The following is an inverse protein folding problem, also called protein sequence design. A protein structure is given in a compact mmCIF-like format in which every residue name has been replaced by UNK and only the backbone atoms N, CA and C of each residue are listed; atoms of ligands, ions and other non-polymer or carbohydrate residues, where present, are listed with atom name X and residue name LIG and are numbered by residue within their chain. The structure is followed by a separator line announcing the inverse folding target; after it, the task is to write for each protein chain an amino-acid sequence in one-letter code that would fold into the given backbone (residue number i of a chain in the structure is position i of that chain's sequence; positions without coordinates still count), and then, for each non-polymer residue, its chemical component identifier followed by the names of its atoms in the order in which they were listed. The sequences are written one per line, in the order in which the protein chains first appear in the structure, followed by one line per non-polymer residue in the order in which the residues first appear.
data_IF_083970301476
#
_entry.id   IF_083970301476
#
_cell.length_a   1.000
_cell.length_b   1.000
_cell.length_c   1.000
_cell.angle_alpha   90.00
_cell.angle_beta   90.00
_cell.angle_gamma   90.00
#
_symmetry.space_group_name_H-M   'P 1'
#
loop_
_entity.id
_entity.type
_entity.pdbx_description
1 polymer ?
#
# COMPACT_ATOMS: atom_id res chain seq x y z
N UNK A 1 16.61 9.32 19.33
CA UNK A 1 16.83 9.46 18.13
C UNK A 1 16.25 11.29 17.48
N UNK A 2 16.72 11.60 16.74
CA UNK A 2 16.34 13.02 16.42
C UNK A 2 15.34 13.46 15.05
N UNK A 3 14.10 14.05 15.04
CA UNK A 3 12.96 13.89 14.11
C UNK A 3 13.40 14.39 13.02
N UNK A 4 14.75 15.45 12.95
CA UNK A 4 15.19 15.71 11.65
C UNK A 4 16.70 14.79 11.22
N UNK A 5 16.51 13.86 11.76
CA UNK A 5 17.44 12.80 11.02
C UNK A 5 16.82 11.64 10.64
N UNK A 6 15.64 11.49 11.22
CA UNK A 6 14.27 10.74 10.20
C UNK A 6 14.11 10.94 9.37
N UNK A 7 13.82 12.64 8.45
CA UNK A 7 12.95 13.46 8.21
C UNK A 7 13.99 13.30 7.03
N UNK A 8 15.03 13.78 7.13
CA UNK A 8 16.71 13.73 5.83
C UNK A 8 16.80 12.48 5.53
N UNK A 9 17.23 11.74 6.15
CA UNK A 9 17.70 10.20 6.26
C UNK A 9 16.65 8.78 5.89
N UNK A 10 15.61 9.37 5.87
CA UNK A 10 14.14 7.96 5.75
C UNK A 10 14.54 7.05 4.42
N UNK A 11 14.34 8.25 3.11
CA UNK A 11 14.10 7.27 2.10
C UNK A 11 15.79 6.23 1.65
N UNK A 12 17.06 6.86 2.27
CA UNK A 12 18.12 6.31 2.72
C UNK A 12 18.15 5.03 3.84
N UNK A 13 17.22 5.08 4.66
CA UNK A 13 17.07 3.96 5.87
C UNK A 13 15.82 3.48 5.34
N UNK A 14 15.22 3.31 4.69
CA UNK A 14 14.14 2.35 3.89
C UNK A 14 14.80 1.45 2.62
N UNK A 15 15.94 2.33 2.00
CA UNK A 15 16.79 1.30 0.97
C UNK A 15 17.41 0.90 1.87
N UNK A 16 18.27 1.33 2.96
CA UNK A 16 19.16 0.38 3.36
C UNK A 16 18.39 -0.95 3.84
N UNK A 17 17.40 -0.68 4.62
CA UNK A 17 16.42 -1.78 5.33
C UNK A 17 16.07 -3.00 4.46
N UNK A 18 15.58 -2.30 3.35
CA UNK A 18 15.24 -3.37 2.44
C UNK A 18 16.49 -3.93 1.88
N UNK A 19 17.79 -3.19 1.12
CA UNK A 19 18.81 -3.84 0.93
C UNK A 19 19.37 -5.02 1.67
N UNK A 20 19.50 -4.69 3.65
CA UNK A 20 19.41 -5.24 4.44
C UNK A 20 18.61 -6.81 4.25
N UNK A 21 17.52 -6.85 4.25
CA UNK A 21 16.50 -7.82 4.30
C UNK A 21 17.06 -8.95 3.12
N UNK A 22 17.41 -7.68 2.00
CA UNK A 22 17.47 -9.31 0.58
C UNK A 22 18.76 -10.12 1.07
N UNK A 23 19.91 -9.41 1.76
CA UNK A 23 21.15 -9.67 2.13
C UNK A 23 21.27 -10.85 2.99
N UNK A 24 20.00 -10.72 4.17
CA UNK A 24 19.78 -11.75 4.93
C UNK A 24 19.04 -12.63 4.48
N UNK A 25 18.07 -12.81 3.14
CA UNK A 25 17.55 -13.80 2.57
C UNK A 25 18.59 -14.52 1.54
N UNK A 26 19.18 -14.14 1.39
CA UNK A 26 20.36 -14.94 0.62
C UNK A 26 21.28 -15.41 1.20
N UNK A 27 21.61 -14.91 2.63
CA UNK A 27 22.67 -15.79 3.46
C UNK A 27 21.57 -17.12 3.89
N UNK A 28 20.19 -16.36 4.33
CA UNK A 28 19.52 -18.28 5.06
C UNK A 28 19.53 -18.71 3.93
N UNK A 29 19.42 -18.36 2.24
CA UNK A 29 18.92 -19.24 1.81
C UNK A 29 20.57 -20.33 1.33
N UNK A 30 21.68 -19.76 1.32
CA UNK A 30 22.79 -20.44 1.73
C UNK A 30 23.12 -21.58 2.80
N UNK A 31 22.66 -21.11 3.84
CA UNK A 31 22.61 -21.92 4.98
C UNK A 31 21.95 -22.79 5.50
N UNK A 32 20.37 -22.49 5.24
CA UNK A 32 19.19 -23.12 5.70
C UNK A 32 18.29 -23.25 4.69
N UNK A 33 18.40 -23.11 3.28
CA UNK A 33 17.56 -23.39 2.12
C UNK A 33 16.76 -22.44 1.71
N UNK A 34 16.24 -22.97 0.91
CA UNK A 34 14.86 -21.83 0.07
C UNK A 34 14.14 -21.91 1.28
N UNK A 35 13.55 -22.53 1.95
CA UNK A 35 11.87 -22.94 2.44
C UNK A 35 12.36 -22.03 3.64
N UNK A 36 13.22 -21.98 4.19
CA UNK A 36 13.62 -20.91 5.45
C UNK A 36 13.54 -19.61 5.16
N UNK A 37 14.32 -19.21 4.24
CA UNK A 37 14.26 -17.97 3.70
C UNK A 37 13.34 -17.32 2.88
N UNK A 38 12.12 -17.99 2.78
CA UNK A 38 10.81 -18.05 2.36
C UNK A 38 9.98 -17.44 3.24
N UNK A 39 9.94 -18.24 4.26
CA UNK A 39 9.24 -17.89 5.66
C UNK A 39 9.85 -16.70 5.86
N UNK A 40 11.41 -16.50 5.87
CA UNK A 40 11.65 -15.30 7.52
C UNK A 40 10.94 -13.99 6.26
N UNK A 41 10.94 -14.41 5.14
CA UNK A 41 11.04 -12.37 4.07
C UNK A 41 9.29 -12.52 4.87
N UNK A 42 8.51 -13.46 4.62
CA UNK A 42 7.24 -13.52 4.58
C UNK A 42 6.79 -12.84 6.06
N UNK A 43 7.37 -13.24 7.08
CA UNK A 43 7.54 -13.16 8.69
C UNK A 43 7.84 -11.04 8.93
N UNK A 44 9.17 -10.88 8.28
CA UNK A 44 9.34 -10.10 8.37
C UNK A 44 8.35 -9.33 7.42
N UNK A 45 7.85 -9.47 6.50
CA UNK A 45 7.36 -8.30 5.49
C UNK A 45 5.95 -7.90 6.42
N UNK A 46 5.19 -9.01 6.90
CA UNK A 46 4.02 -8.85 7.83
C UNK A 46 3.89 -8.26 9.09
N UNK A 47 5.56 -8.11 9.76
CA UNK A 47 5.67 -7.51 10.93
C UNK A 47 5.82 -5.84 10.14
N UNK A 48 6.60 -5.52 9.40
CA UNK A 48 6.78 -4.73 8.99
C UNK A 48 5.22 -3.73 8.68
N UNK A 49 4.86 -4.06 7.82
CA UNK A 49 3.51 -4.32 7.22
C UNK A 49 2.57 -3.82 8.47
N UNK A 50 2.34 -4.58 9.64
CA UNK A 50 2.10 -4.04 10.94
C UNK A 50 2.15 -2.85 11.39
N UNK A 51 3.82 -3.11 11.61
CA UNK A 51 4.30 -1.67 12.41
C UNK A 51 4.12 -0.35 11.03
N UNK A 52 3.97 -0.91 9.65
CA UNK A 52 3.45 0.54 8.73
C UNK A 52 2.34 0.83 9.53
N UNK A 53 1.10 0.00 9.50
CA UNK A 53 -0.48 0.45 9.89
C UNK A 53 -0.83 1.13 11.10
N UNK A 54 0.24 0.65 12.03
CA UNK A 54 0.07 1.10 13.03
C UNK A 54 0.40 2.26 13.24
N UNK A 55 1.85 2.69 13.14
CA UNK A 55 2.52 4.21 12.46
C UNK A 55 1.90 5.15 11.68
N UNK A 56 1.02 4.66 11.41
CA UNK A 56 0.60 5.15 9.98
C UNK A 56 -0.93 5.62 10.77
N UNK A 57 -1.74 4.98 11.32
CA UNK A 57 -3.15 5.69 12.30
C UNK A 57 -2.44 6.08 13.27
N UNK A 58 -1.80 5.98 14.05
CA UNK A 58 -0.99 6.48 15.07
C UNK A 58 -0.88 8.13 14.42
N UNK A 59 0.00 8.22 13.53
CA UNK A 59 0.26 9.38 12.92
C UNK A 59 -1.13 9.99 11.93
N UNK A 60 -1.90 9.49 11.46
CA UNK A 60 -3.67 9.72 11.02
C UNK A 60 -3.64 10.42 12.34
N UNK A 61 -4.32 9.50 13.37
CA UNK A 61 -5.12 10.57 14.81
C UNK A 61 -4.78 11.33 15.14
N UNK A 62 -3.18 10.94 15.49
CA UNK A 62 -2.28 12.47 16.14
C UNK A 62 -2.60 13.98 15.53
N UNK A 63 -2.57 13.86 14.04
CA UNK A 63 -3.11 15.01 12.94
C UNK A 63 -4.37 15.12 13.13
N UNK A 64 -5.19 14.80 13.10
CA UNK A 64 -6.76 15.25 13.18
C UNK A 64 -6.97 15.67 14.75
N UNK A 65 -6.47 14.84 15.50
CA UNK A 65 -6.59 15.60 17.05
C UNK A 65 -6.08 17.13 16.74
N UNK A 66 -4.68 17.30 16.94
CA UNK A 66 -3.95 18.69 16.66
C UNK A 66 -5.03 19.44 16.10
N UNK A 67 -5.12 19.12 14.49
CA UNK A 67 -5.27 20.59 13.25
C UNK A 67 -6.31 19.53 12.53
N UNK A 68 -7.22 19.46 12.96
CA UNK A 68 -8.65 19.04 12.67
C UNK A 68 -9.12 19.69 11.00
N UNK A 69 -8.55 20.95 11.04
CA UNK A 69 -8.90 21.89 10.10
C UNK A 69 -8.24 21.51 8.66
N UNK A 70 -6.97 21.27 9.06
CA UNK A 70 -5.61 21.16 7.81
C UNK A 70 -6.06 19.22 7.94
N UNK A 71 -6.57 18.90 8.54
CA UNK A 71 -6.70 17.16 8.19
C UNK A 71 -8.05 17.17 7.50
N UNK A 72 -8.86 17.95 7.55
CA UNK A 72 -10.57 17.48 7.10
C UNK A 72 -10.21 17.44 5.18
N UNK A 73 -9.24 18.32 4.68
CA UNK A 73 -8.92 18.20 3.29
C UNK A 73 -8.37 16.38 3.32
N UNK A 74 -7.28 15.80 3.80
CA UNK A 74 -6.94 14.86 4.26
C UNK A 74 -7.87 13.62 4.24
N UNK A 75 -8.64 14.01 4.66
CA UNK A 75 -10.00 12.68 5.14
C UNK A 75 -10.84 12.81 4.73
N UNK A 76 -11.43 13.99 3.75
CA UNK A 76 -11.88 13.93 2.40
C UNK A 76 -11.85 13.01 1.30
N UNK A 77 -10.09 13.54 1.03
CA UNK A 77 -9.90 12.57 0.21
C UNK A 77 -9.63 10.88 0.29
N UNK A 78 -9.24 10.69 1.66
CA UNK A 78 -9.48 9.12 1.93
C UNK A 78 -10.39 8.62 2.53
N UNK A 79 -11.41 9.75 2.64
CA UNK A 79 -12.75 9.04 2.77
C UNK A 79 -13.62 8.84 0.99
N UNK A 80 -12.96 9.73 0.09
CA UNK A 80 -13.78 9.43 -1.10
C UNK A 80 -13.06 8.12 -1.64
N UNK A 81 -11.90 7.87 -1.19
CA UNK A 81 -10.54 6.74 -1.95
C UNK A 81 -11.66 5.27 -1.32
N UNK A 82 -11.80 5.37 -0.15
CA UNK A 82 -12.65 4.35 0.77
C UNK A 82 -13.90 4.01 0.04
N UNK A 83 -14.92 5.38 -0.25
CA UNK A 83 -16.26 5.29 -0.15
C UNK A 83 -15.95 4.32 -1.74
N UNK A 84 -15.29 4.95 -2.98
CA UNK A 84 -15.01 4.15 -4.13
C UNK A 84 -14.31 3.23 -4.02
N UNK A 85 -13.78 2.75 -2.83
CA UNK A 85 -12.97 0.77 -3.16
C UNK A 85 -14.06 0.32 -2.35
N UNK A 86 -15.13 1.04 -1.94
CA UNK A 86 -16.36 -0.05 -1.18
C UNK A 86 -17.24 -0.36 -1.81
N UNK A 87 -17.28 0.61 -3.16
CA UNK A 87 -18.35 0.71 -4.22
C UNK A 87 -18.06 -0.24 -5.32
N UNK A 88 -16.86 0.00 -5.81
CA UNK A 88 -16.03 -1.36 -6.31
C UNK A 88 -15.93 -2.78 -5.68
N UNK A 89 -15.62 -2.72 -4.76
CA UNK A 89 -16.31 -3.93 -3.57
C UNK A 89 -16.99 -4.41 -3.73
N UNK A 90 -18.74 -3.98 -3.22
CA UNK A 90 -19.53 -4.64 -3.67
C UNK A 90 -20.25 -5.13 -5.29
N UNK A 91 -19.68 -4.20 -5.79
CA UNK A 91 -20.36 -4.59 -7.46
C UNK A 91 -19.46 -5.66 -8.18
N UNK A 92 -18.24 -5.79 -7.50
CA UNK A 92 -16.74 -6.78 -7.98
C UNK A 92 -17.23 -8.05 -8.19
N UNK A 93 -17.07 -9.03 -9.22
CA UNK A 93 -17.54 -10.33 -8.87
C UNK A 93 -16.31 -11.05 -8.10
N UNK A 94 -16.27 -12.30 -7.67
CA UNK A 94 -14.82 -13.21 -7.00
C UNK A 94 -13.99 -13.08 -9.00
N UNK A 95 -13.44 -12.93 -8.85
CA UNK A 95 -12.38 -13.20 -10.12
C UNK A 95 -11.66 -14.70 -9.80
N UNK A 96 -12.36 -15.57 -10.83
CA UNK A 96 -11.94 -16.79 -10.77
C UNK A 96 -11.29 -17.88 -11.74
N UNK A 97 -11.38 -17.10 -12.64
CA UNK A 97 -10.85 -17.34 -14.01
C UNK A 97 -9.42 -16.89 -14.49
N UNK A 98 -8.71 -17.48 -14.89
CA UNK A 98 -7.06 -17.69 -15.85
C UNK A 98 -5.91 -17.35 -14.55
N UNK A 99 -5.48 -16.35 -14.81
CA UNK A 99 -4.00 -16.82 -14.24
C UNK A 99 -4.46 -16.47 -12.57
N UNK A 100 -5.66 -15.70 -12.49
CA UNK A 100 -5.95 -14.90 -10.99
C UNK A 100 -6.58 -16.28 -10.52
N UNK A 101 -7.84 -17.04 -10.89
CA UNK A 101 -8.23 -18.25 -10.85
C UNK A 101 -7.65 -19.44 -10.14
N UNK A 102 -5.87 -19.31 -10.95
CA UNK A 102 -5.24 -20.40 -10.70
C UNK A 102 -4.47 -20.15 -9.56
N UNK A 103 -4.43 -18.80 -9.09
CA UNK A 103 -3.78 -18.41 -7.75
C UNK A 103 -4.69 -18.58 -6.48
N UNK A 104 -5.56 -18.28 -6.61
CA UNK A 104 -6.52 -18.49 -5.71
C UNK A 104 -6.78 -19.92 -5.33
N UNK A 105 -6.60 -20.94 -6.55
CA UNK A 105 -6.33 -22.49 -6.11
C UNK A 105 -5.52 -22.69 -5.04
N UNK A 106 -4.57 -22.19 -5.75
CA UNK A 106 -2.51 -22.57 -4.68
C UNK A 106 -2.94 -21.83 -3.98
N UNK A 107 -3.48 -20.78 -3.46
CA UNK A 107 -3.12 -20.22 -2.49
C UNK A 107 -4.45 -20.30 -1.48
N UNK A 108 -5.08 -21.02 -1.84
CA UNK A 108 -6.75 -21.40 -1.24
C UNK A 108 -7.36 -20.15 -0.83
N UNK A 109 -7.35 -19.04 -1.68
CA UNK A 109 -8.03 -17.62 -1.49
C UNK A 109 -9.83 -17.75 -0.98
N UNK A 110 -10.09 -16.85 -0.26
CA UNK A 110 -11.42 -16.94 -0.07
C UNK A 110 -11.66 -15.82 -1.16
N UNK A 111 -13.55 -15.80 -1.53
CA UNK A 111 -13.82 -15.00 -2.04
C UNK A 111 -13.96 -13.76 -2.03
N UNK A 112 -14.30 -13.74 -0.61
CA UNK A 112 -14.20 -12.36 -0.31
C UNK A 112 -12.67 -11.18 -0.21
N UNK A 113 -11.74 -12.27 0.30
CA UNK A 113 -10.39 -12.04 0.07
C UNK A 113 -10.17 -11.07 -1.47
N UNK A 114 -10.60 -11.97 -2.30
CA UNK A 114 -10.13 -11.94 -4.15
C UNK A 114 -11.05 -10.43 -4.46
N UNK A 115 -12.13 -10.57 -4.01
CA UNK A 115 -12.81 -9.24 -4.21
C UNK A 115 -12.40 -8.02 -3.76
N UNK A 116 -11.64 -8.20 -2.26
CA UNK A 116 -11.00 -6.76 -1.60
C UNK A 116 -9.46 -6.59 -2.73
N UNK A 117 -8.90 -7.95 -3.16
CA UNK A 117 -7.84 -7.46 -3.65
C UNK A 117 -8.11 -6.53 -5.03
N UNK A 118 -8.96 -7.55 -6.15
CA UNK A 118 -9.31 -6.73 -7.17
C UNK A 118 -9.75 -5.45 -7.28
N UNK A 119 -10.83 -5.21 -6.31
CA UNK A 119 -11.67 -4.21 -6.17
C UNK A 119 -10.18 -2.22 -5.47
N UNK A 120 -9.44 -2.92 -5.14
CA UNK A 120 -8.21 -2.37 -4.33
C UNK A 120 -7.07 -2.03 -5.43
N UNK A 121 -6.91 -2.66 -6.34
CA UNK A 121 -6.16 -2.86 -7.95
C UNK A 121 -6.98 -1.83 -8.43
N UNK A 122 -8.38 -1.71 -8.59
CA UNK A 122 -9.02 -1.28 -9.55
C UNK A 122 -9.34 0.12 -9.23
N UNK A 123 -9.33 0.14 -7.90
CA UNK A 123 -9.42 1.81 -6.85
C UNK A 123 -7.94 2.58 -7.42
N UNK A 124 -6.90 1.83 -7.40
CA UNK A 124 -5.22 2.51 -7.31
C UNK A 124 -5.56 2.77 -8.70
N UNK A 125 -6.13 1.97 -9.60
CA UNK A 125 -5.75 2.22 -11.55
C UNK A 125 -7.01 3.60 -11.94
N UNK A 126 -7.75 3.62 -11.15
CA UNK A 126 -9.09 4.79 -11.12
C UNK A 126 -8.53 6.29 -10.83
N UNK A 127 -7.91 6.00 -9.39
CA UNK A 127 -7.46 7.35 -9.05
C UNK A 127 -6.19 7.95 -9.91
N UNK A 128 -5.25 6.50 -10.22
CA UNK A 128 -3.86 7.05 -11.12
C UNK A 128 -4.54 7.76 -12.42
N UNK A 129 -5.17 7.37 -12.53
CA UNK A 129 -6.30 8.09 -14.15
C UNK A 129 -6.55 9.39 -13.76
N UNK A 130 -7.76 9.23 -12.87
CA UNK A 130 -8.15 10.78 -12.55
C UNK A 130 -6.88 12.10 -12.55
N UNK A 131 -6.06 11.17 -11.29
CA UNK A 131 -4.69 11.56 -11.14
C UNK A 131 -4.19 12.57 -12.43
N UNK A 132 -3.64 11.34 -13.41
CA UNK A 132 -3.23 12.11 -14.65
C UNK A 132 -4.39 12.96 -15.28
N UNK A 133 -5.26 12.85 -15.08
CA UNK A 133 -6.51 13.99 -16.25
C UNK A 133 -6.28 14.90 -15.52
N UNK A 134 -6.55 15.04 -13.49
CA UNK A 134 -6.36 16.31 -13.05
C UNK A 134 -5.10 16.99 -13.42
N UNK A 135 -3.86 16.43 -13.52
CA UNK A 135 -2.67 17.15 -13.91
C UNK A 135 -2.96 17.61 -15.25
N UNK A 136 -3.41 16.92 -16.42
CA UNK A 136 -3.16 17.64 -17.70
C UNK A 136 -4.22 18.71 -17.75
N UNK A 137 -5.33 18.45 -17.23
CA UNK A 137 -6.46 19.88 -16.58
C UNK A 137 -5.67 21.00 -16.61
N UNK A 138 -4.92 20.93 -14.96
CA UNK A 138 -4.43 21.88 -14.13
C UNK A 138 -3.30 22.68 -15.27
N UNK A 139 -2.70 21.88 -16.14
CA UNK A 139 -1.42 22.54 -16.70
C UNK A 139 -2.12 23.32 -18.21
N UNK A 140 -2.86 22.46 -18.58
CA UNK A 140 -3.89 23.23 -19.59
C UNK A 140 -4.32 25.04 -19.39
N UNK A 141 -4.88 24.59 -18.25
CA UNK A 141 -5.70 26.09 -17.84
C UNK A 141 -5.17 26.62 -17.26
N UNK A 142 -3.56 26.27 -16.92
CA UNK A 142 -2.67 27.43 -16.24
C UNK A 142 -2.05 27.98 -17.45
N UNK A 143 -2.03 27.74 -18.86
CA UNK A 143 -1.32 27.99 -20.25
C UNK A 143 -2.55 29.05 -20.63
N UNK A 144 -3.93 28.79 -20.26
CA UNK A 144 -4.91 29.86 -20.76
C UNK A 144 -5.05 31.08 -19.64
N UNK A 145 -4.29 31.36 -18.42
CA UNK A 145 -4.21 32.31 -17.55
C UNK A 145 -2.97 33.04 -17.91
#
# INVERSE_FOLDING_TARGET
MNYKYLAKYGQSLAFGGGALLIVIFFLIVLIAGQDAALNFIIWAGIVLLVLTIVALVGYALYHVIRDPKDSAKGLLGLGAMLLLFFILYLVSPAETTGKIGALREEFSISDNLMKAISSGILTTFILAILGVGAFVYSEVRNLFK
#
